data_IF_783561092189
#
_entry.id   IF_783561092189
#
_cell.length_a   1.000
_cell.length_b   1.000
_cell.length_c   1.000
_cell.angle_alpha   90.00
_cell.angle_beta   90.00
_cell.angle_gamma   90.00
#
_symmetry.space_group_name_H-M   'P 1'
#
loop_
_entity.id
_entity.type
_entity.pdbx_description
1 polymer ?
#
# COMPACT_ATOMS: atom_id res chain seq x y z
N UNK A 1 -6.77 -15.91 3.55
CA UNK A 1 -6.35 -14.36 4.46
C UNK A 1 -6.60 -13.47 5.18
N UNK A 2 -6.43 -13.37 6.09
CA UNK A 2 -7.41 -11.46 6.03
C UNK A 2 -6.74 -10.49 6.20
N UNK A 3 -7.00 -9.29 5.65
CA UNK A 3 -6.82 -7.92 5.51
C UNK A 3 -5.50 -7.65 6.92
N UNK A 4 -6.26 -7.67 7.52
CA UNK A 4 -5.49 -7.30 9.11
C UNK A 4 -3.94 -8.01 9.39
N UNK A 5 -4.11 -8.94 8.75
CA UNK A 5 -2.95 -10.48 8.69
C UNK A 5 -1.51 -9.95 7.47
N UNK A 6 -2.37 -9.82 6.35
CA UNK A 6 -1.39 -9.25 5.20
C UNK A 6 -0.81 -7.98 5.47
N UNK A 7 -1.62 -7.31 5.74
CA UNK A 7 -1.27 -5.45 5.86
C UNK A 7 0.12 -5.40 7.08
N UNK A 8 -0.23 -6.31 8.23
CA UNK A 8 0.85 -6.26 9.62
C UNK A 8 2.03 -7.15 8.46
N UNK A 9 1.98 -8.26 8.18
CA UNK A 9 3.32 -8.78 7.36
C UNK A 9 3.77 -8.16 6.78
N UNK A 10 2.93 -7.75 5.34
CA UNK A 10 3.59 -6.85 4.00
C UNK A 10 4.06 -5.46 5.01
N UNK A 11 3.62 -4.82 6.17
CA UNK A 11 4.56 -3.94 6.35
C UNK A 11 5.53 -3.71 6.77
N UNK A 12 6.28 -5.01 7.43
CA UNK A 12 7.50 -5.29 7.52
C UNK A 12 8.80 -5.25 6.66
N UNK A 13 7.99 -5.13 5.05
CA UNK A 13 8.84 -5.29 3.75
C UNK A 13 9.69 -4.06 3.81
N UNK A 14 8.50 -2.76 4.69
CA UNK A 14 9.25 -1.61 4.44
C UNK A 14 9.73 -1.11 5.60
N UNK A 15 10.72 -0.05 5.17
CA UNK A 15 11.78 1.20 6.22
C UNK A 15 10.97 1.56 7.08
N UNK A 16 10.87 1.71 8.00
CA UNK A 16 9.97 2.18 9.52
C UNK A 16 10.21 3.74 9.31
N UNK A 17 11.08 4.38 8.86
CA UNK A 17 11.47 6.04 8.10
C UNK A 17 11.96 5.55 6.85
N UNK A 18 11.22 6.24 5.88
CA UNK A 18 11.19 6.64 4.14
C UNK A 18 11.81 8.02 4.49
N UNK A 19 13.13 8.10 3.14
CA UNK A 19 13.10 9.46 2.83
C UNK A 19 12.36 9.95 1.77
N UNK A 20 11.91 10.83 1.35
CA UNK A 20 11.39 11.91 0.35
C UNK A 20 11.77 13.06 0.13
N UNK A 21 13.09 13.11 0.60
CA UNK A 21 13.72 14.79 0.53
C UNK A 21 14.12 14.84 -1.03
N UNK A 22 14.36 13.71 -1.90
CA UNK A 22 14.26 13.71 -3.15
C UNK A 22 13.24 13.85 -4.41
N UNK A 23 12.10 14.01 -3.81
CA UNK A 23 10.42 14.11 -4.20
C UNK A 23 10.20 15.69 -4.75
N UNK A 24 9.92 15.27 -5.91
CA UNK A 24 8.92 16.93 -7.10
C UNK A 24 7.68 16.63 -6.75
N UNK A 25 7.01 17.46 -6.39
CA UNK A 25 5.91 17.71 -6.68
C UNK A 25 5.39 18.18 -7.98
N UNK A 26 4.12 17.67 -8.32
CA UNK A 26 3.93 18.17 -9.99
C UNK A 26 2.36 18.72 -10.16
N UNK A 27 1.71 19.06 -10.80
CA UNK A 27 0.29 20.00 -11.15
C UNK A 27 -0.42 18.83 -10.58
N UNK A 28 -1.54 19.22 -9.40
CA UNK A 28 -2.55 18.43 -8.55
C UNK A 28 -2.09 17.58 -7.77
N UNK A 29 -2.65 17.04 -7.14
CA UNK A 29 -2.39 15.68 -6.23
C UNK A 29 -1.25 14.82 -6.85
N UNK A 30 -0.56 15.20 -7.48
CA UNK A 30 1.01 13.81 -8.10
C UNK A 30 2.37 15.03 -7.62
N UNK A 31 3.05 13.47 -7.61
CA UNK A 31 4.12 13.77 -7.19
C UNK A 31 5.30 12.48 -7.38
N UNK A 32 6.55 12.42 -7.53
CA UNK A 32 7.39 11.85 -7.80
C UNK A 32 8.62 11.44 -6.97
N UNK A 33 8.55 10.50 -6.56
CA UNK A 33 9.25 10.30 -4.98
C UNK A 33 10.30 8.99 -5.24
N UNK A 34 11.91 9.41 -5.82
CA UNK A 34 12.22 8.10 -6.57
C UNK A 34 13.35 7.48 -4.83
N UNK A 35 13.53 7.68 -4.21
CA UNK A 35 13.82 7.10 -2.32
C UNK A 35 12.28 6.19 -2.33
N UNK A 36 11.55 6.87 -2.32
CA UNK A 36 10.13 5.63 -2.16
C UNK A 36 9.97 4.68 -3.08
N UNK A 37 10.12 5.32 -4.34
CA UNK A 37 9.63 4.06 -5.49
C UNK A 37 10.86 3.02 -5.02
N UNK A 38 12.19 3.46 -5.00
CA UNK A 38 13.54 2.04 -4.31
C UNK A 38 12.54 1.72 -3.66
N UNK A 39 11.90 1.70 -2.48
CA UNK A 39 11.69 1.22 -1.08
C UNK A 39 10.43 0.02 -1.77
N UNK A 40 9.58 0.84 -2.85
CA UNK A 40 8.63 -0.21 -3.28
C UNK A 40 9.25 -1.66 -4.10
N UNK A 41 10.13 -1.13 -4.84
CA UNK A 41 10.51 -2.30 -5.22
C UNK A 41 11.59 -3.43 -4.89
N UNK A 42 11.79 -3.12 -3.63
CA UNK A 42 12.64 -4.10 -2.66
C UNK A 42 11.31 -4.90 -1.96
N UNK A 43 10.47 -4.15 -1.84
CA UNK A 43 8.63 -4.56 -1.25
C UNK A 43 8.32 -5.34 -1.88
N UNK A 44 7.99 -4.79 -2.54
CA UNK A 44 7.44 -6.21 -4.33
C UNK A 44 8.32 -7.19 -4.29
N UNK A 45 9.63 -7.18 -4.28
CA UNK A 45 10.58 -8.74 -4.49
C UNK A 45 10.02 -9.07 -3.07
N UNK A 46 10.38 -8.95 -2.05
CA UNK A 46 9.94 -9.60 -0.74
C UNK A 46 8.71 -10.27 -1.40
N UNK A 47 7.71 -9.18 -1.25
CA UNK A 47 6.35 -9.87 -1.53
C UNK A 47 6.05 -11.23 -2.56
N UNK A 48 6.89 -11.22 -3.39
CA UNK A 48 7.19 -11.78 -5.42
C UNK A 48 7.04 -13.31 -4.60
N UNK A 49 7.78 -13.69 -3.44
CA UNK A 49 8.09 -15.14 -2.88
C UNK A 49 7.14 -15.54 -1.92
N UNK A 50 5.94 -14.76 -1.12
CA UNK A 50 5.34 -14.80 -0.57
C UNK A 50 3.78 -14.87 -0.70
N UNK A 51 3.22 -14.49 -1.12
CA UNK A 51 1.66 -14.93 -1.97
C UNK A 51 1.01 -13.48 -2.64
N UNK A 52 -0.08 -13.96 -3.70
CA UNK A 52 -0.78 -12.63 -4.11
C UNK A 52 -1.15 -11.61 -3.32
N UNK A 53 -1.81 -12.60 -2.24
CA UNK A 53 -2.49 -11.64 -0.96
C UNK A 53 -1.22 -10.20 -0.64
N UNK A 54 0.25 -10.77 -0.45
CA UNK A 54 1.32 -9.89 0.07
C UNK A 54 1.38 -8.90 -1.25
N UNK A 55 1.98 -9.44 -2.44
CA UNK A 55 1.80 -8.22 -3.70
C UNK A 55 0.82 -7.26 -3.54
N UNK A 56 -0.56 -7.72 -3.60
CA UNK A 56 -1.31 -6.73 -3.66
C UNK A 56 -1.61 -5.74 -2.63
N UNK A 57 -1.14 -5.93 -1.39
CA UNK A 57 -0.94 -5.39 -0.35
C UNK A 57 0.22 -4.37 -0.05
N UNK A 58 1.16 -4.95 -1.07
CA UNK A 58 2.29 -3.78 -1.44
C UNK A 58 1.99 -2.65 -1.82
N UNK A 59 1.38 -2.88 -2.91
CA UNK A 59 0.48 -1.94 -4.31
C UNK A 59 -0.42 -1.22 -2.94
N UNK A 60 -1.29 -1.49 -2.55
CA UNK A 60 -1.66 -0.69 -1.74
C UNK A 60 -1.19 -0.31 -0.49
N UNK A 61 0.03 -0.53 0.46
CA UNK A 61 0.78 0.22 1.03
C UNK A 61 1.84 1.55 0.51
N UNK A 62 2.05 0.92 -0.67
CA UNK A 62 2.98 2.00 -1.66
C UNK A 62 1.79 3.07 -1.46
N UNK A 63 0.84 3.05 -2.38
CA UNK A 63 -0.14 4.29 -2.57
C UNK A 63 -0.84 4.85 -1.33
N UNK A 64 -0.47 4.37 -0.14
CA UNK A 64 -0.93 4.41 0.53
C UNK A 64 0.57 6.10 1.21
N UNK A 65 1.34 5.33 1.31
CA UNK A 65 2.54 5.81 1.85
C UNK A 65 3.01 6.98 0.91
N UNK A 66 2.84 7.36 -0.38
CA UNK A 66 2.83 7.97 -1.66
C UNK A 66 1.72 9.34 -1.29
N UNK A 67 0.23 8.84 -0.93
CA UNK A 67 -0.34 10.28 -0.34
C UNK A 67 0.33 10.75 0.79
N UNK A 68 0.77 9.89 1.96
CA UNK A 68 1.25 10.25 2.83
C UNK A 68 2.70 11.57 2.72
N UNK A 69 3.63 10.67 1.69
CA UNK A 69 4.48 11.81 1.13
C UNK A 69 3.88 12.93 0.47
N UNK A 70 2.91 12.97 -0.79
CA UNK A 70 2.91 14.24 -1.20
C UNK A 70 2.46 15.19 -0.44
N UNK A 71 1.31 14.91 0.77
CA UNK A 71 0.95 15.37 2.06
C UNK A 71 1.74 16.04 2.85
N UNK A 72 3.02 15.10 3.20
CA UNK A 72 4.04 15.69 4.17
C UNK A 72 5.04 16.55 3.35
N UNK A 73 5.48 16.20 2.08
CA UNK A 73 6.38 17.59 1.34
C UNK A 73 6.06 18.54 1.31
N UNK A 74 4.28 18.89 0.85
CA UNK A 74 3.64 19.95 0.63
C UNK A 74 4.04 20.54 1.96
N UNK A 75 4.15 19.48 3.18
CA UNK A 75 3.98 21.12 4.66
C UNK A 75 5.70 20.77 4.79
N UNK A 76 6.43 20.66 4.01
CA UNK A 76 8.11 21.00 3.78
C UNK A 76 9.29 19.74 4.41
N UNK A 77 8.15 18.35 5.00
CA UNK A 77 8.86 17.39 5.52
C UNK A 77 9.69 16.64 4.68
N UNK A 78 10.97 16.01 4.65
CA UNK A 78 11.69 15.53 4.04
C UNK A 78 11.99 13.67 4.12
N UNK A 79 11.09 13.36 5.63
CA UNK A 79 10.72 12.21 5.66
C UNK A 79 9.25 11.56 6.20
N UNK A 80 9.01 10.85 6.12
CA UNK A 80 7.65 10.08 6.46
C UNK A 80 7.97 8.82 6.98
N UNK A 81 6.80 8.13 7.84
CA UNK A 81 6.98 7.15 8.94
C UNK A 81 5.81 6.06 8.50
N UNK A 82 6.24 4.78 7.95
CA UNK A 82 5.09 3.75 7.53
C UNK A 82 4.07 3.69 8.52
N UNK A 83 4.30 3.80 10.01
CA UNK A 83 3.46 3.97 11.13
C UNK A 83 2.25 4.86 10.96
N UNK A 84 2.58 6.23 10.27
CA UNK A 84 1.80 6.71 10.26
C UNK A 84 0.58 6.98 9.14
N UNK A 85 0.65 6.06 7.95
CA UNK A 85 -0.04 5.75 6.54
C UNK A 85 -1.48 5.71 7.26
N UNK A 86 -2.27 5.94 6.30
CA UNK A 86 -3.87 5.78 6.26
C UNK A 86 -4.42 4.90 5.82
N UNK A 87 -4.35 3.77 7.14
CA UNK A 87 -4.98 2.31 6.93
C UNK A 87 -6.06 2.13 6.49
N UNK A 88 -6.99 2.99 6.54
CA UNK A 88 -8.65 3.16 5.66
C UNK A 88 -8.18 3.41 4.42
N UNK A 89 -7.21 3.85 3.81
CA UNK A 89 -7.02 4.44 2.56
C UNK A 89 -6.65 3.16 2.01
N UNK A 90 -5.48 2.85 2.64
CA UNK A 90 -4.95 1.28 1.69
C UNK A 90 -5.80 -0.16 1.81
N UNK A 91 -6.75 -0.07 2.74
CA UNK A 91 -7.92 -1.05 2.55
C UNK A 91 -8.81 -0.75 1.42
N UNK A 92 -9.10 0.74 1.33
CA UNK A 92 -9.49 1.16 0.00
C UNK A 92 -9.06 0.72 -1.11
N UNK A 93 -7.47 0.93 -1.39
CA UNK A 93 -6.94 0.39 -2.80
C UNK A 93 -6.62 -0.56 -2.89
N UNK A 94 -6.38 -1.65 -1.83
CA UNK A 94 -6.66 -2.97 -1.87
C UNK A 94 -7.89 -3.54 -2.02
N UNK A 95 -8.83 -3.08 -1.59
CA UNK A 95 -10.33 -3.47 -2.22
C UNK A 95 -10.60 -3.06 -3.98
N UNK A 96 -10.46 -1.69 -4.15
CA UNK A 96 -10.43 -1.04 -5.56
C UNK A 96 -9.47 -2.25 -6.49
N UNK A 97 -8.38 -2.45 -6.09
CA UNK A 97 -7.45 -3.13 -7.05
C UNK A 97 -7.82 -4.85 -7.05
N UNK A 98 -8.56 -5.40 -6.13
CA UNK A 98 -9.17 -6.63 -5.78
C UNK A 98 -10.61 -7.01 -6.72
N UNK A 99 -11.22 -5.65 -6.57
CA UNK A 99 -12.70 -5.54 -7.57
C UNK A 99 -12.65 -5.15 -8.71
N UNK A 100 -11.97 -3.60 -8.62
CA UNK A 100 -12.43 -2.75 -9.28
C UNK A 100 -11.51 -2.84 -10.88
N UNK A 101 -10.35 -3.30 -10.98
CA UNK A 101 -10.14 -3.52 -12.57
C UNK A 101 -10.92 -4.78 -13.38
N UNK A 102 -11.92 -4.20 -14.15
CA UNK A 102 -12.86 -5.23 -14.79
C UNK A 102 -12.35 -6.65 -15.12
N UNK A 103 -10.69 -6.91 -15.34
CA UNK A 103 -10.17 -7.78 -15.39
C UNK A 103 -9.24 -8.32 -14.35
N UNK A 104 -9.20 -7.94 -13.07
CA UNK A 104 -8.58 -8.43 -11.93
C UNK A 104 -8.39 -9.91 -12.09
N UNK A 105 -7.00 -10.24 -12.25
CA UNK A 105 -6.80 -11.28 -12.59
C UNK A 105 -6.19 -12.25 -10.78
N UNK A 106 -7.14 -11.51 -10.12
CA UNK A 106 -6.50 -12.14 -8.78
C UNK A 106 -7.58 -13.30 -8.45
N UNK A 107 -7.21 -14.58 -8.26
CA UNK A 107 -7.67 -16.08 -8.11
C UNK A 107 -9.90 -15.53 -7.05
N UNK A 108 -10.39 -16.25 -7.46
CA UNK A 108 -11.77 -16.12 -6.90
C UNK A 108 -11.94 -16.02 -5.34
N UNK A 109 -10.76 -17.23 -5.08
CA UNK A 109 -10.43 -17.31 -3.56
C UNK A 109 -10.18 -16.40 -3.13
N UNK A 110 -9.39 -15.56 -3.39
CA UNK A 110 -8.92 -14.41 -2.75
C UNK A 110 -10.14 -13.46 -2.66
N UNK A 111 -10.62 -13.48 -3.74
CA UNK A 111 -12.23 -11.83 -3.21
C UNK A 111 -13.43 -12.53 -2.22
N UNK A 112 -13.29 -14.23 -2.51
CA UNK A 112 -14.15 -14.61 -1.29
C UNK A 112 -13.88 -14.71 0.13
N UNK A 113 -12.63 -15.27 0.11
CA UNK A 113 -11.63 -14.64 1.41
C UNK A 113 -11.76 -12.99 2.27
N UNK A 114 -11.28 -11.94 0.93
CA UNK A 114 -11.95 -11.03 1.34
C UNK A 114 -13.29 -10.48 1.60
N UNK A 115 -14.22 -10.66 1.44
CA UNK A 115 -15.63 -10.59 1.37
C UNK A 115 -15.98 -11.24 2.82
N UNK A 116 -15.44 -12.39 3.00
CA UNK A 116 -16.18 -13.27 4.61
C UNK A 116 -15.04 -12.27 5.69
N UNK A 117 -14.07 -11.79 5.20
CA UNK A 117 -13.20 -11.12 6.23
C UNK A 117 -14.44 -9.71 6.49
N UNK A 118 -14.74 -9.40 5.37
CA UNK A 118 -15.49 -7.99 6.26
C UNK A 118 -16.94 -8.12 6.65
N UNK A 119 -17.24 -9.95 6.32
CA UNK A 119 -18.31 -9.62 7.01
C UNK A 119 -18.58 -10.23 8.72
N UNK A 120 -17.14 -11.04 8.75
CA UNK A 120 -16.70 -11.02 10.18
C UNK A 120 -16.61 -9.94 11.32
N UNK A 121 -16.17 -8.55 10.49
CA UNK A 121 -15.58 -7.42 11.02
C UNK A 121 -17.17 -6.39 11.69
N UNK A 122 -18.41 -7.22 11.06
CA UNK A 122 -19.85 -6.32 11.25
C UNK A 122 -20.15 -7.07 12.54
N UNK A 123 -19.40 -8.05 12.97
CA UNK A 123 -20.68 -9.06 13.74
C UNK A 123 -19.84 -8.67 15.29
#
# INVERSE_FOLDING_TARGET
MKFSKAYRESLRFWPTVIDISDGQLQEGDKGYFPLLSKCWDIAESHADTWSEWHKLMVWAIFCGLHKTAINSFRLGAKKINKHKIDKSYVEYKFSESLFYIQQSSYPRQMKRAYINDLRSKKT
#
